data_IF_740122156724
#
_entry.id   IF_740122156724
#
_cell.length_a   1.000
_cell.length_b   1.000
_cell.length_c   1.000
_cell.angle_alpha   90.00
_cell.angle_beta   90.00
_cell.angle_gamma   90.00
#
_symmetry.space_group_name_H-M   'P 1'
#
loop_
_entity.id
_entity.type
_entity.pdbx_description
1 polymer ?
#
# COMPACT_ATOMS: atom_id res chain seq x y z
N UNK A 1 27.90 81.03 7.27
CA UNK A 1 27.97 80.00 5.86
C UNK A 1 28.13 78.39 6.67
N UNK A 2 29.15 78.38 7.48
CA UNK A 2 29.89 77.06 8.13
C UNK A 2 28.69 75.94 8.61
N UNK A 3 27.88 76.18 9.41
CA UNK A 3 26.39 75.27 9.84
C UNK A 3 25.70 74.78 8.68
N UNK A 4 25.43 75.46 7.23
CA UNK A 4 24.67 74.85 6.28
C UNK A 4 25.66 73.81 5.31
N UNK A 5 26.73 73.93 5.31
CA UNK A 5 27.17 72.98 4.56
C UNK A 5 27.46 71.82 6.11
N UNK A 6 27.28 71.71 7.37
CA UNK A 6 27.42 70.51 7.94
C UNK A 6 26.02 69.77 7.71
N UNK A 7 24.97 70.84 8.12
CA UNK A 7 23.67 69.66 8.25
C UNK A 7 23.54 69.22 6.66
N UNK A 8 23.69 69.59 5.73
CA UNK A 8 23.47 69.06 4.19
C UNK A 8 24.41 67.80 4.09
N UNK A 9 25.32 67.89 4.79
CA UNK A 9 26.52 66.36 4.83
C UNK A 9 25.80 65.30 5.77
N UNK A 10 25.50 66.19 6.78
CA UNK A 10 24.66 64.67 7.52
C UNK A 10 22.95 64.26 7.28
N UNK A 11 22.87 64.90 6.43
CA UNK A 11 21.53 64.49 5.80
C UNK A 11 21.61 63.72 4.59
N UNK A 12 22.32 63.94 3.56
CA UNK A 12 23.41 63.03 2.88
C UNK A 12 23.60 61.89 3.05
N UNK A 13 24.83 61.94 3.92
CA UNK A 13 25.06 60.84 4.76
C UNK A 13 24.50 59.51 5.42
N UNK A 14 22.86 60.68 6.55
CA UNK A 14 21.66 59.80 6.65
C UNK A 14 21.14 58.91 5.30
N UNK A 15 20.64 59.73 4.46
CA UNK A 15 20.36 58.97 2.76
C UNK A 15 20.83 57.91 2.15
N UNK A 16 21.77 58.45 2.21
CA UNK A 16 23.08 57.28 1.85
C UNK A 16 23.00 56.03 2.65
N UNK A 17 23.16 55.91 3.91
CA UNK A 17 23.00 55.03 5.21
C UNK A 17 21.60 54.51 4.93
N UNK A 18 20.58 54.93 4.59
CA UNK A 18 19.24 54.69 4.48
C UNK A 18 18.82 53.66 3.22
N UNK A 19 19.45 54.10 1.89
CA UNK A 19 19.08 53.73 0.92
C UNK A 19 19.81 52.28 0.81
N UNK A 20 21.67 52.47 1.05
CA UNK A 20 21.78 50.89 1.58
C UNK A 20 21.61 49.93 2.46
N UNK A 21 21.33 50.58 3.71
CA UNK A 21 20.16 49.63 4.41
C UNK A 21 19.09 48.77 3.51
N UNK A 22 18.14 49.39 2.95
CA UNK A 22 16.86 49.25 1.94
C UNK A 22 17.35 48.12 1.10
N UNK A 23 18.50 48.68 0.24
CA UNK A 23 19.16 47.51 -0.90
C UNK A 23 19.64 46.67 -0.09
N UNK A 24 19.93 46.41 0.82
CA UNK A 24 20.89 44.85 1.57
C UNK A 24 19.59 44.22 1.46
N UNK A 25 18.36 45.17 2.45
CA UNK A 25 17.61 43.95 2.68
C UNK A 25 16.66 43.45 1.67
N UNK A 26 16.51 44.08 0.23
CA UNK A 26 16.08 43.89 -0.89
C UNK A 26 16.89 42.67 -1.45
N UNK A 27 17.90 42.54 -1.18
CA UNK A 27 19.54 41.57 -1.83
C UNK A 27 18.95 40.39 -0.73
N UNK A 28 18.82 40.40 0.27
CA UNK A 28 18.62 39.44 1.17
C UNK A 28 17.39 39.04 0.95
N UNK A 29 16.33 39.56 0.76
CA UNK A 29 14.66 38.97 0.21
C UNK A 29 15.12 38.32 -0.76
N UNK A 30 15.83 38.58 -2.02
CA UNK A 30 15.51 38.43 -3.11
C UNK A 30 16.48 37.12 -3.45
N UNK A 31 17.55 36.96 -2.42
CA UNK A 31 18.39 35.76 -2.28
C UNK A 31 17.39 34.73 -1.83
N UNK A 32 16.62 35.22 -0.81
CA UNK A 32 15.64 33.80 0.16
C UNK A 32 14.72 33.53 -0.70
N UNK A 33 14.38 34.54 -1.73
CA UNK A 33 13.06 33.88 -2.48
C UNK A 33 14.36 33.01 -3.76
N UNK A 34 15.42 33.68 -4.45
CA UNK A 34 15.89 32.36 -5.37
C UNK A 34 15.93 31.35 -4.48
N UNK A 35 16.65 31.27 -3.08
CA UNK A 35 16.92 30.07 -2.51
C UNK A 35 16.08 29.20 -2.53
N UNK A 36 14.48 29.88 -1.75
CA UNK A 36 13.40 28.74 -1.28
C UNK A 36 13.20 28.51 -3.23
N UNK A 37 12.69 29.77 -4.28
CA UNK A 37 12.74 28.81 -5.35
C UNK A 37 13.46 28.21 -6.25
N UNK A 38 14.93 27.57 -5.97
CA UNK A 38 15.75 26.58 -6.16
C UNK A 38 15.13 25.77 -5.22
N UNK A 39 15.34 25.74 -4.31
CA UNK A 39 15.10 24.25 -3.41
C UNK A 39 13.75 23.99 -4.06
N UNK A 40 12.43 24.85 -4.43
CA UNK A 40 11.23 24.19 -4.78
C UNK A 40 11.60 23.55 -6.46
N UNK A 41 12.32 24.09 -6.84
CA UNK A 41 12.67 23.83 -8.38
C UNK A 41 13.50 22.86 -8.59
N UNK A 42 14.96 21.89 -7.56
CA UNK A 42 15.32 21.29 -7.20
C UNK A 42 14.45 20.07 -6.21
N UNK A 43 13.53 19.73 -7.07
CA UNK A 43 13.26 18.03 -6.83
C UNK A 43 14.45 17.61 -6.78
N UNK A 44 14.64 17.33 -5.14
CA UNK A 44 15.69 16.09 -4.93
C UNK A 44 15.91 15.23 -6.65
N UNK A 45 16.80 15.05 -6.91
CA UNK A 45 17.16 14.18 -8.26
C UNK A 45 16.54 12.05 -7.60
N UNK A 46 16.08 12.13 -8.26
CA UNK A 46 15.37 10.95 -7.74
C UNK A 46 16.10 9.93 -8.35
N UNK A 47 17.12 9.01 -7.94
CA UNK A 47 18.07 8.35 -8.72
C UNK A 47 17.66 7.26 -8.62
N UNK A 48 16.45 6.55 -7.83
CA UNK A 48 15.57 5.70 -7.86
C UNK A 48 15.04 5.15 -9.38
N UNK A 49 14.55 6.28 -9.91
CA UNK A 49 13.47 6.38 -10.88
C UNK A 49 14.76 6.37 -11.68
N UNK A 50 15.67 6.55 -12.05
CA UNK A 50 16.88 6.75 -13.12
C UNK A 50 16.70 4.88 -13.86
N UNK A 51 16.33 5.46 -14.75
CA UNK A 51 16.08 3.84 -15.80
C UNK A 51 17.70 3.23 -15.98
N UNK A 52 17.52 1.89 -15.85
CA UNK A 52 18.46 1.62 -16.29
C UNK A 52 18.80 0.70 -18.03
N UNK A 53 19.81 0.45 -17.99
CA UNK A 53 20.22 0.04 -19.67
C UNK A 53 19.12 -0.97 -20.26
N UNK A 54 18.85 -0.65 -21.54
CA UNK A 54 18.07 -1.99 -22.13
C UNK A 54 17.97 -3.23 -21.51
N UNK A 55 17.47 -4.22 -21.29
CA UNK A 55 17.52 -5.75 -21.12
C UNK A 55 18.02 -6.54 -22.21
N UNK A 56 18.95 -7.31 -22.47
CA UNK A 56 19.19 -7.91 -23.50
C UNK A 56 17.83 -9.07 -23.64
N UNK A 57 17.69 -9.49 -24.81
CA UNK A 57 16.30 -10.02 -24.88
C UNK A 57 16.57 -11.29 -26.27
N UNK A 58 16.04 -12.14 -26.05
CA UNK A 58 16.24 -13.42 -27.71
C UNK A 58 14.44 -13.15 -28.28
N UNK A 59 14.28 -13.34 -29.45
CA UNK A 59 13.16 -13.10 -30.22
C UNK A 59 13.32 -14.55 -31.08
N UNK A 60 12.40 -14.86 -31.65
CA UNK A 60 11.59 -16.02 -32.83
C UNK A 60 12.27 -17.13 -31.67
N UNK A 61 11.37 -16.96 -30.83
CA UNK A 61 11.90 -18.03 -29.60
C UNK A 61 10.63 -19.17 -29.42
N UNK A 62 9.89 -20.22 -29.55
CA UNK A 62 8.90 -21.10 -28.94
C UNK A 62 8.14 -20.30 -27.31
N UNK A 63 9.03 -19.82 -26.82
CA UNK A 63 8.86 -19.22 -25.65
C UNK A 63 6.84 -18.14 -25.86
N UNK A 64 6.44 -17.70 -24.83
CA UNK A 64 6.12 -16.53 -24.57
C UNK A 64 5.64 -15.95 -23.75
N UNK A 65 5.86 -14.55 -23.21
CA UNK A 65 6.39 -13.91 -22.19
C UNK A 65 5.10 -13.16 -22.33
N UNK A 66 4.66 -12.15 -20.56
CA UNK A 66 4.01 -11.53 -20.49
C UNK A 66 4.79 -10.60 -19.40
N UNK A 67 5.16 -9.34 -19.34
CA UNK A 67 5.36 -7.94 -18.48
C UNK A 67 4.58 -7.00 -18.39
N UNK A 68 4.34 -6.57 -17.16
CA UNK A 68 3.80 -4.73 -17.30
C UNK A 68 4.10 -3.93 -16.75
N UNK A 69 3.93 -2.97 -17.31
CA UNK A 69 4.33 -1.46 -16.02
C UNK A 69 3.98 -1.48 -15.21
N UNK A 70 5.14 -2.27 -14.27
CA UNK A 70 4.45 -2.04 -12.52
C UNK A 70 5.03 -0.69 -11.97
N UNK A 71 4.01 -0.86 -10.95
CA UNK A 71 3.82 0.42 -9.86
C UNK A 71 5.18 0.28 -9.04
N UNK A 72 6.21 0.27 -9.52
CA UNK A 72 7.07 -0.20 -8.30
C UNK A 72 7.62 0.35 -7.14
N UNK A 73 7.41 2.18 -7.14
CA UNK A 73 7.38 2.95 -5.94
C UNK A 73 6.29 2.63 -5.13
N UNK A 74 5.42 2.00 -5.65
CA UNK A 74 3.90 2.04 -4.51
C UNK A 74 4.86 0.95 -3.50
N UNK A 75 3.97 1.11 -1.99
CA UNK A 75 3.98 -0.21 -1.27
C UNK A 75 3.66 -1.60 -1.59
N UNK A 76 4.26 -2.15 -0.32
CA UNK A 76 4.34 -4.10 -0.58
C UNK A 76 2.46 -4.52 -1.21
N UNK A 77 2.16 -4.18 -0.48
CA UNK A 77 0.03 -4.47 -0.74
C UNK A 77 0.24 -4.23 -2.29
N UNK A 78 0.45 -3.34 -2.46
CA UNK A 78 0.23 -2.93 -4.28
C UNK A 78 1.50 -3.76 -4.96
N UNK A 79 2.34 -3.75 -5.10
CA UNK A 79 3.74 -4.93 -5.52
C UNK A 79 3.14 -6.29 -5.35
N UNK A 80 2.45 -6.69 -4.42
CA UNK A 80 1.72 -7.99 -4.47
C UNK A 80 0.69 -8.24 -5.49
N UNK A 81 -0.03 -7.12 -5.37
CA UNK A 81 -1.10 -7.15 -6.07
C UNK A 81 -1.36 -7.72 -7.71
N UNK A 82 0.17 -6.42 -8.53
CA UNK A 82 0.30 -6.69 -9.33
C UNK A 82 1.08 -7.89 -10.12
N UNK A 83 2.08 -8.68 -8.98
CA UNK A 83 2.99 -9.73 -9.18
C UNK A 83 1.92 -10.89 -9.26
N UNK A 84 0.92 -11.44 -8.39
CA UNK A 84 -0.29 -12.31 -8.01
C UNK A 84 -1.18 -11.98 -9.62
N UNK A 85 -1.97 -11.01 -9.41
CA UNK A 85 -2.42 -11.01 -11.18
C UNK A 85 -1.52 -11.14 -12.67
N UNK A 86 -0.46 -10.05 -12.63
CA UNK A 86 0.29 -10.99 -13.50
C UNK A 86 0.87 -12.21 -13.98
N UNK A 87 0.94 -13.07 -12.61
CA UNK A 87 1.38 -14.58 -12.57
C UNK A 87 -0.33 -15.41 -13.05
N UNK A 88 -1.36 -14.77 -12.03
CA UNK A 88 -2.84 -15.77 -12.84
C UNK A 88 -3.03 -14.93 -13.88
N UNK A 89 -2.49 -13.99 -14.60
CA UNK A 89 -3.03 -14.03 -15.89
C UNK A 89 -1.97 -14.69 -16.97
N UNK A 90 -0.38 -14.47 -16.41
CA UNK A 90 0.17 -15.91 -17.16
C UNK A 90 0.07 -16.94 -17.25
N UNK A 91 -0.73 -17.56 -16.20
CA UNK A 91 -1.22 -19.29 -16.09
C UNK A 91 -2.34 -18.91 -17.43
N UNK A 92 -3.17 -18.00 -17.21
CA UNK A 92 -4.87 -18.50 -17.64
C UNK A 92 -3.85 -18.27 -19.22
N UNK A 93 -2.91 -17.57 -20.03
CA UNK A 93 -2.74 -17.03 -21.07
C UNK A 93 -1.47 -18.21 -21.74
N UNK A 94 -1.46 -18.83 -21.08
CA UNK A 94 -0.04 -19.96 -20.80
C UNK A 94 1.18 -19.10 -21.54
N UNK A 95 1.71 -18.00 -20.56
CA UNK A 95 2.60 -17.69 -20.84
C UNK A 95 3.65 -17.28 -19.72
N UNK A 96 5.13 -17.19 -19.31
CA UNK A 96 5.97 -17.17 -18.34
C UNK A 96 5.82 -15.80 -18.36
N UNK A 97 5.60 -15.75 -16.97
CA UNK A 97 5.47 -13.97 -16.46
C UNK A 97 7.26 -13.21 -16.04
N UNK A 98 7.26 -12.37 -16.25
CA UNK A 98 8.66 -11.55 -16.68
C UNK A 98 8.30 -10.85 -16.10
N UNK A 99 9.61 -10.81 -15.05
CA UNK A 99 9.84 -8.88 -14.06
C UNK A 99 11.07 -8.30 -15.20
N UNK A 100 10.93 -7.20 -15.46
CA UNK A 100 12.12 -6.23 -15.75
C UNK A 100 12.53 -5.25 -14.48
N UNK A 101 13.95 -5.04 -14.29
CA UNK A 101 14.84 -4.40 -13.38
C UNK A 101 15.08 -2.86 -13.98
N UNK A 102 13.93 -2.33 -14.25
CA UNK A 102 14.11 -0.87 -14.84
C UNK A 102 14.55 0.13 -14.14
N UNK A 103 14.50 0.03 -13.20
CA UNK A 103 15.38 1.05 -12.44
C UNK A 103 15.67 0.48 -10.40
N UNK A 104 15.58 1.53 -9.69
CA UNK A 104 16.04 1.85 -8.31
C UNK A 104 14.66 0.88 -7.75
N UNK A 105 13.75 1.43 -8.22
CA UNK A 105 11.98 1.20 -7.65
C UNK A 105 12.01 -0.44 -7.48
N UNK A 106 12.06 -0.37 -9.46
CA UNK A 106 12.20 -2.13 -9.65
C UNK A 106 12.83 -2.66 -9.06
N UNK A 107 14.19 -2.81 -8.51
CA UNK A 107 14.99 -3.84 -7.81
C UNK A 107 14.54 -3.60 -5.95
N UNK A 108 14.04 -2.75 -5.20
CA UNK A 108 13.41 -2.40 -4.03
C UNK A 108 12.33 -3.46 -4.20
N UNK A 109 11.23 -3.37 -5.12
CA UNK A 109 10.17 -4.17 -5.13
C UNK A 109 10.89 -5.78 -5.47
N UNK A 110 11.56 -5.92 -6.30
CA UNK A 110 12.29 -7.36 -6.53
C UNK A 110 12.69 -7.86 -5.03
N UNK A 111 13.49 -7.00 -4.52
CA UNK A 111 14.10 -7.95 -3.09
C UNK A 111 12.75 -7.87 -1.88
N UNK A 112 12.18 -6.44 -1.78
CA UNK A 112 11.04 -7.36 -1.05
C UNK A 112 10.06 -8.28 -0.82
N UNK A 113 9.97 -8.71 -2.63
CA UNK A 113 9.03 -9.67 -2.94
C UNK A 113 9.35 -11.14 -2.67
N UNK A 114 10.95 -10.92 -2.97
CA UNK A 114 12.15 -11.97 -2.72
C UNK A 114 11.85 -12.33 -0.79
N UNK A 115 11.93 -11.50 -0.14
CA UNK A 115 11.80 -11.65 0.94
C UNK A 115 10.37 -12.07 1.48
N UNK A 116 9.01 -11.93 1.11
CA UNK A 116 8.26 -11.80 1.42
C UNK A 116 7.26 -13.28 0.86
N UNK A 117 7.71 -13.27 -0.20
CA UNK A 117 6.90 -14.51 -1.58
C UNK A 117 7.93 -15.17 -2.15
N UNK A 118 9.17 -15.94 -2.08
CA UNK A 118 10.47 -16.17 -2.84
C UNK A 118 9.89 -17.11 -3.65
N UNK A 119 8.71 -18.09 -3.28
CA UNK A 119 8.57 -19.18 -4.50
C UNK A 119 7.62 -18.67 -5.26
N UNK A 120 6.74 -17.17 -5.35
CA UNK A 120 5.98 -16.41 -6.29
C UNK A 120 7.04 -15.99 -7.45
N UNK A 121 8.43 -15.30 -6.90
CA UNK A 121 9.25 -14.86 -7.64
C UNK A 121 9.93 -15.82 -8.39
N UNK A 122 9.92 -16.68 -8.02
CA UNK A 122 10.70 -18.10 -8.50
C UNK A 122 9.56 -18.30 -9.56
N UNK A 123 8.54 -18.31 -9.93
CA UNK A 123 7.93 -18.19 -11.09
C UNK A 123 8.39 -17.10 -12.14
N UNK A 124 8.54 -16.16 -11.97
CA UNK A 124 9.30 -14.86 -13.08
C UNK A 124 10.39 -15.21 -13.51
N UNK A 125 10.55 -15.03 -14.45
CA UNK A 125 11.81 -15.06 -15.28
C UNK A 125 12.41 -13.49 -15.15
N UNK A 126 13.36 -12.94 -14.57
CA UNK A 126 14.30 -11.97 -13.75
C UNK A 126 15.06 -11.27 -14.86
N UNK A 127 14.67 -10.23 -15.54
CA UNK A 127 15.52 -9.57 -16.51
C UNK A 127 15.98 -8.26 -16.13
N UNK A 128 17.27 -8.18 -15.85
CA UNK A 128 18.03 -7.03 -15.92
C UNK A 128 18.31 -5.96 -17.00
N UNK A 129 17.23 -4.94 -16.27
CA UNK A 129 17.42 -3.86 -17.21
C UNK A 129 15.78 -3.18 -17.87
N UNK A 130 15.83 -2.33 -18.45
CA UNK A 130 14.75 -1.47 -18.68
C UNK A 130 13.71 -2.65 -19.96
N UNK A 131 12.59 -2.10 -20.07
CA UNK A 131 12.58 -2.72 -21.62
C UNK A 131 12.48 -2.04 -23.06
N UNK A 132 13.33 -3.13 -23.95
CA UNK A 132 13.60 -2.90 -24.79
C UNK A 132 12.56 -2.32 -25.79
N UNK A 133 13.46 -1.32 -26.29
CA UNK A 133 12.71 -0.19 -27.76
C UNK A 133 11.66 -1.60 -28.83
N UNK A 134 12.06 -2.80 -28.69
CA UNK A 134 11.64 -3.40 -29.73
C UNK A 134 10.52 -4.28 -28.83
N UNK A 135 10.02 -4.45 -27.99
CA UNK A 135 8.84 -4.59 -27.02
C UNK A 135 7.98 -3.18 -27.43
N UNK A 136 6.81 -3.73 -27.95
CA UNK A 136 6.10 -2.32 -28.18
C UNK A 136 4.90 -3.00 -26.65
N UNK A 137 4.53 -1.52 -26.12
CA UNK A 137 3.27 -1.37 -24.95
C UNK A 137 2.26 -2.63 -25.79
N UNK A 138 1.34 -3.49 -24.89
CA UNK A 138 0.22 -4.09 -25.24
C UNK A 138 -0.53 -2.88 -24.21
N UNK A 139 -2.10 -2.89 -24.79
CA UNK A 139 -2.47 -1.96 -24.35
C UNK A 139 -3.76 -2.72 -23.78
N UNK A 140 -3.57 -2.80 -21.94
CA UNK A 140 -4.45 -3.43 -21.09
C UNK A 140 -4.73 -2.67 -19.83
N UNK A 141 -5.85 -3.14 -19.92
CA UNK A 141 -6.76 -2.20 -18.47
C UNK A 141 -6.10 -0.52 -18.46
N UNK A 142 -7.15 0.12 -18.31
CA UNK A 142 -6.80 1.85 -18.20
C UNK A 142 -7.17 2.40 -17.26
N UNK A 143 -7.57 2.30 -15.62
CA UNK A 143 -8.04 2.69 -14.58
C UNK A 143 -7.33 1.53 -13.53
N UNK A 144 -7.09 1.95 -12.68
CA UNK A 144 -6.45 1.09 -11.50
C UNK A 144 -8.11 0.34 -10.91
N UNK A 145 -7.61 -0.72 -10.29
CA UNK A 145 -8.70 -1.38 -9.70
C UNK A 145 -10.27 -1.95 -10.61
N UNK A 146 -10.40 -2.13 -11.59
CA UNK A 146 -11.10 -2.16 -12.65
C UNK A 146 -10.59 -3.36 -13.09
N UNK A 147 -11.22 -4.88 -13.12
CA UNK A 147 -11.37 -5.95 -13.79
C UNK A 147 -11.76 -5.96 -15.35
N UNK A 148 -10.39 -6.10 -16.44
CA UNK A 148 -10.74 -5.97 -17.61
C UNK A 148 -10.30 -7.58 -18.08
N UNK A 149 -11.67 -7.91 -18.48
CA UNK A 149 -11.12 -10.08 -19.30
C UNK A 149 -10.12 -9.54 -20.62
N UNK A 150 -9.14 -10.58 -20.19
CA UNK A 150 -8.13 -10.92 -20.74
C UNK A 150 -8.29 -11.38 -22.24
N UNK A 151 -9.62 -11.56 -22.62
CA UNK A 151 -9.74 -11.73 -24.09
C UNK A 151 -9.00 -11.45 -25.10
N UNK A 152 -8.94 -10.07 -25.34
CA UNK A 152 -7.43 -9.55 -25.78
C UNK A 152 -6.52 -10.12 -25.67
N UNK A 153 -5.81 -10.26 -25.20
CA UNK A 153 -4.53 -10.81 -25.11
C UNK A 153 -4.30 -12.13 -25.31
N UNK A 154 -5.90 -13.39 -25.12
CA UNK A 154 -5.82 -14.67 -25.29
C UNK A 154 -5.32 -14.51 -26.88
N UNK A 155 -5.59 -13.89 -28.04
CA UNK A 155 -5.56 -13.68 -28.88
C UNK A 155 -4.15 -13.50 -29.49
N UNK A 156 -3.83 -12.50 -29.06
CA UNK A 156 -2.35 -12.22 -29.37
C UNK A 156 -1.25 -13.05 -29.65
N UNK A 157 -0.64 -13.13 -30.72
CA UNK A 157 0.43 -14.15 -30.97
C UNK A 157 2.08 -13.66 -30.66
N UNK A 158 2.28 -12.76 -30.65
CA UNK A 158 3.26 -11.87 -30.07
C UNK A 158 4.43 -12.67 -28.81
N UNK A 159 5.36 -12.90 -29.06
CA UNK A 159 6.38 -13.69 -28.24
C UNK A 159 6.32 -12.88 -26.74
N UNK A 160 6.47 -11.59 -27.03
CA UNK A 160 6.23 -10.75 -25.77
C UNK A 160 5.24 -9.70 -25.85
N UNK A 161 4.13 -10.06 -24.89
CA UNK A 161 3.38 -8.94 -24.42
C UNK A 161 4.19 -8.41 -23.20
N UNK A 162 4.03 -6.82 -23.28
CA UNK A 162 4.39 -5.70 -22.45
C UNK A 162 3.13 -4.81 -21.69
N UNK A 163 2.13 -5.14 -21.02
CA UNK A 163 1.23 -4.58 -20.82
C UNK A 163 1.23 -2.98 -20.27
N UNK A 164 0.51 -2.20 -20.78
CA UNK A 164 0.62 -0.44 -20.16
C UNK A 164 0.03 -0.77 -18.94
N UNK A 165 -0.92 -1.58 -18.33
CA UNK A 165 -1.72 -1.27 -17.23
C UNK A 165 -1.19 -1.26 -16.02
N UNK A 166 -1.46 -0.65 -14.65
CA UNK A 166 -0.82 -0.93 -13.42
C UNK A 166 -1.61 -1.27 -12.22
N UNK A 167 -1.15 -1.69 -10.73
CA UNK A 167 -1.60 -2.20 -9.99
C UNK A 167 -2.69 -3.45 -10.19
N UNK A 168 -3.27 -3.19 -11.27
CA UNK A 168 -4.05 -4.98 -11.27
C UNK A 168 -4.62 -5.30 -9.93
N UNK A 169 -5.72 -4.18 -8.73
CA UNK A 169 -6.29 -4.82 -8.09
C UNK A 169 -7.15 -5.30 -8.10
N UNK A 170 -7.28 -6.74 -8.39
CA UNK A 170 -8.81 -7.17 -8.76
C UNK A 170 -8.79 -8.99 -8.38
N UNK A 171 -9.20 -9.58 -7.58
CA UNK A 171 -8.66 -10.93 -6.90
C UNK A 171 -9.06 -11.93 -8.29
N UNK A 172 -9.51 -11.16 -9.40
CA UNK A 172 -10.46 -11.99 -10.84
C UNK A 172 -9.08 -12.40 -11.59
N UNK A 173 -8.25 -11.85 -11.62
CA UNK A 173 -6.90 -12.14 -12.01
C UNK A 173 -6.52 -13.18 -12.06
N UNK A 174 -6.34 -13.85 -10.71
CA UNK A 174 -5.88 -14.90 -9.51
C UNK A 174 -7.11 -15.87 -8.74
N UNK A 175 -7.76 -16.05 -9.96
CA UNK A 175 -8.86 -17.15 -9.50
C UNK A 175 -8.88 -18.22 -8.74
N UNK A 176 -9.42 -18.90 -7.46
CA UNK A 176 -9.00 -19.99 -7.12
C UNK A 176 -7.62 -20.30 -6.83
N UNK A 177 -6.68 -19.21 -6.74
CA UNK A 177 -5.29 -18.94 -6.67
C UNK A 177 -5.05 -18.95 -4.47
N UNK A 178 -5.96 -19.12 -4.10
CA UNK A 178 -5.50 -18.52 -2.63
C UNK A 178 -4.59 -19.55 -1.91
N UNK A 179 -4.92 -20.72 -1.79
CA UNK A 179 -3.75 -21.95 -1.24
C UNK A 179 -2.59 -21.81 -2.09
N UNK A 180 -2.12 -21.67 -3.44
CA UNK A 180 -0.92 -21.30 -4.14
C UNK A 180 0.09 -20.00 -3.03
N UNK A 181 -1.27 -19.05 -3.33
CA UNK A 181 -0.62 -17.65 -2.89
C UNK A 181 -0.14 -17.91 -1.46
N UNK A 182 -0.96 -18.51 -0.87
CA UNK A 182 -0.83 -18.74 0.77
C UNK A 182 0.82 -19.14 1.16
N UNK A 183 1.19 -20.60 0.11
CA UNK A 183 1.87 -21.07 0.17
C UNK A 183 3.35 -20.92 -0.20
N UNK A 184 3.44 -19.55 -1.36
CA UNK A 184 4.28 -18.93 -1.82
C UNK A 184 5.26 -17.73 -0.52
N UNK A 185 4.39 -17.45 0.54
CA UNK A 185 5.10 -16.88 1.73
C UNK A 185 5.86 -17.35 2.27
N UNK A 186 6.58 -17.17 2.64
CA UNK A 186 8.20 -17.16 3.25
C UNK A 186 7.70 -17.80 4.73
N UNK A 187 8.10 -18.71 5.26
CA UNK A 187 8.03 -19.83 6.38
C UNK A 187 8.96 -18.97 7.46
N UNK A 188 10.04 -18.30 7.03
CA UNK A 188 11.44 -18.34 7.90
C UNK A 188 11.03 -17.30 9.05
N UNK A 189 9.77 -15.99 8.22
CA UNK A 189 9.23 -15.33 9.53
C UNK A 189 8.70 -15.45 10.74
N UNK A 190 8.48 -17.27 11.19
CA UNK A 190 7.91 -17.42 12.16
C UNK A 190 8.40 -17.14 13.36
N UNK A 191 9.87 -17.32 13.50
CA UNK A 191 10.55 -16.95 14.77
C UNK A 191 10.14 -15.47 15.26
N UNK A 192 9.12 -15.20 16.45
CA UNK A 192 8.84 -14.41 17.02
C UNK A 192 7.64 -13.12 16.48
N UNK A 193 6.99 -13.63 16.59
CA UNK A 193 5.17 -12.71 16.65
C UNK A 193 5.20 -12.20 18.06
N UNK A 194 5.97 -12.27 19.07
CA UNK A 194 6.49 -11.54 20.14
C UNK A 194 5.46 -12.38 20.93
N UNK A 195 4.65 -11.54 21.61
CA UNK A 195 3.27 -12.00 22.58
C UNK A 195 2.07 -12.02 22.02
N UNK A 196 1.84 -11.89 20.65
CA UNK A 196 0.96 -12.14 20.03
C UNK A 196 0.15 -13.38 20.21
N UNK A 197 -1.33 -13.37 20.67
CA UNK A 197 -1.69 -14.34 20.71
C UNK A 197 -2.13 -15.82 19.64
N UNK A 198 -2.39 -16.98 20.18
CA UNK A 198 -2.28 -17.88 18.79
C UNK A 198 -3.68 -18.21 19.24
N UNK A 199 -3.91 -18.65 17.68
CA UNK A 199 -5.76 -19.24 17.69
C UNK A 199 -5.52 -20.58 17.35
N UNK A 200 -6.21 -21.46 18.57
CA UNK A 200 -6.17 -22.53 19.31
C UNK A 200 -7.38 -23.14 19.43
N UNK A 201 -7.60 -24.29 20.57
CA UNK A 201 -8.60 -24.70 21.33
C UNK A 201 -9.18 -23.55 22.73
N UNK A 202 -8.43 -22.65 22.56
CA UNK A 202 -8.91 -21.68 24.16
C UNK A 202 -9.04 -20.65 23.59
N UNK A 203 -8.35 -20.24 22.17
CA UNK A 203 -8.18 -18.48 21.96
C UNK A 203 -9.34 -18.63 20.56
N UNK A 204 -10.15 -17.95 20.11
CA UNK A 204 -10.30 -16.85 18.53
C UNK A 204 -9.55 -15.73 18.41
N UNK A 205 -8.97 -16.06 17.66
CA UNK A 205 -8.11 -14.27 17.29
C UNK A 205 -9.10 -13.80 15.84
N UNK A 206 -9.24 -12.67 16.33
CA UNK A 206 -10.05 -11.43 15.63
C UNK A 206 -8.91 -10.09 15.37
N UNK A 207 -8.39 -10.13 13.93
CA UNK A 207 -7.24 -9.38 13.62
C UNK A 207 -7.47 -7.85 13.01
N UNK A 208 -7.74 -7.16 13.14
CA UNK A 208 -8.34 -5.60 12.59
C UNK A 208 -7.02 -4.77 12.54
N UNK A 209 -6.87 -4.79 11.01
CA UNK A 209 -6.11 -3.92 10.24
C UNK A 209 -6.54 -2.26 9.70
N UNK A 210 -5.73 -1.48 10.55
CA UNK A 210 -5.68 -0.15 10.24
C UNK A 210 -4.84 0.45 9.15
N UNK A 211 -4.76 1.81 8.78
CA UNK A 211 -4.71 2.25 7.53
C UNK A 211 -4.27 3.78 7.72
N UNK A 212 -3.52 4.58 8.17
CA UNK A 212 -3.47 6.05 8.41
C UNK A 212 -2.65 6.20 7.49
N UNK A 213 -1.24 6.43 8.15
CA UNK A 213 0.05 7.16 7.93
C UNK A 213 -0.11 8.45 6.35
N UNK A 214 -0.13 7.41 4.91
CA UNK A 214 -0.11 8.01 3.38
C UNK A 214 -1.59 8.33 3.46
N UNK A 215 -2.24 7.42 4.03
CA UNK A 215 -3.96 7.94 3.58
C UNK A 215 -4.32 9.17 4.08
N UNK A 216 -4.38 9.53 5.66
CA UNK A 216 -4.32 11.14 5.69
C UNK A 216 -3.51 11.77 4.95
N UNK A 217 -2.72 11.96 4.35
CA UNK A 217 -1.23 12.65 3.91
C UNK A 217 -2.62 12.77 2.37
N UNK A 218 -2.40 11.52 2.03
CA UNK A 218 -2.96 11.55 0.42
C UNK A 218 -4.76 12.03 0.32
N UNK A 219 -5.69 12.36 1.40
CA UNK A 219 -6.52 12.67 1.38
C UNK A 219 -7.95 11.12 1.31
N UNK A 220 -7.32 10.03 1.19
CA UNK A 220 -7.61 8.93 1.34
C UNK A 220 -8.80 8.57 2.59
N UNK A 221 -9.67 7.83 2.64
CA UNK A 221 -10.69 7.61 3.47
C UNK A 221 -9.30 6.66 4.93
N UNK A 222 -8.58 7.21 5.92
CA UNK A 222 -7.84 6.55 6.67
C UNK A 222 -8.88 5.96 7.84
N UNK A 223 -8.68 5.03 8.55
CA UNK A 223 -9.51 4.52 9.86
C UNK A 223 -9.63 5.11 10.42
N UNK A 224 -10.82 5.23 10.60
CA UNK A 224 -12.06 5.79 11.95
C UNK A 224 -11.57 5.13 13.15
N UNK A 225 -11.39 5.82 14.13
CA UNK A 225 -11.42 5.32 15.21
C UNK A 225 -12.98 4.81 16.22
N UNK A 226 -13.65 5.56 15.44
CA UNK A 226 -15.18 4.88 16.17
C UNK A 226 -15.31 4.09 15.15
N UNK A 227 -15.86 3.74 14.25
CA UNK A 227 -15.63 2.93 12.91
C UNK A 227 -15.22 1.80 13.79
N UNK A 228 -13.92 1.48 14.18
CA UNK A 228 -13.20 0.70 14.46
C UNK A 228 -13.67 -0.20 15.32
N UNK A 229 -13.80 0.89 16.74
CA UNK A 229 -14.14 0.12 17.70
C UNK A 229 -15.47 -0.19 17.77
N UNK A 230 -16.45 -0.11 16.96
CA UNK A 230 -17.83 -0.28 17.33
C UNK A 230 -18.05 -1.75 16.13
N UNK A 231 -17.30 -1.76 15.15
CA UNK A 231 -17.34 -2.66 14.08
C UNK A 231 -16.59 -3.85 15.01
N UNK A 232 -15.49 -4.08 15.81
CA UNK A 232 -15.09 -4.93 16.88
C UNK A 232 -16.08 -5.30 17.76
N UNK A 233 -16.67 -4.44 18.18
CA UNK A 233 -18.25 -4.89 19.18
C UNK A 233 -19.08 -5.78 18.12
N UNK A 234 -19.88 -5.38 17.18
CA UNK A 234 -20.44 -5.79 15.75
C UNK A 234 -19.81 -7.11 15.87
N UNK A 235 -18.35 -7.47 15.78
CA UNK A 235 -17.85 -8.98 15.67
C UNK A 235 -18.01 -9.45 16.70
N UNK A 236 -17.65 -8.81 17.64
CA UNK A 236 -17.76 -9.77 19.37
C UNK A 236 -19.08 -10.22 19.19
N UNK A 237 -20.50 -9.49 19.13
CA UNK A 237 -21.80 -9.58 19.01
C UNK A 237 -22.43 -11.05 18.46
N UNK A 238 -21.76 -10.87 16.83
CA UNK A 238 -22.11 -11.66 15.71
C UNK A 238 -21.27 -12.91 15.34
N UNK A 239 -20.44 -12.79 15.83
CA UNK A 239 -18.95 -14.24 15.59
C UNK A 239 -19.24 -15.25 16.53
N UNK A 240 -19.86 -16.35 16.13
CA UNK A 240 -19.89 -17.30 17.34
C UNK A 240 -18.75 -17.81 17.69
N UNK A 241 -18.10 -17.16 18.74
CA UNK A 241 -16.29 -18.91 19.01
C UNK A 241 -16.73 -19.71 19.79
N UNK A 242 -18.00 -20.32 20.89
CA UNK A 242 -17.81 -20.49 21.66
C UNK A 242 -17.50 -20.86 22.84
N UNK A 243 -16.78 -21.36 24.02
CA UNK A 243 -16.43 -21.44 25.08
C UNK A 243 -14.61 -20.61 25.12
N UNK A 244 -14.45 -20.46 23.80
CA UNK A 244 -12.50 -19.94 23.17
C UNK A 244 -12.84 -18.21 23.88
N UNK A 245 -11.85 -17.83 24.78
CA UNK A 245 -11.68 -16.54 24.87
C UNK A 245 -11.23 -15.78 23.25
N UNK A 246 -12.31 -14.67 23.36
CA UNK A 246 -11.74 -13.89 22.57
C UNK A 246 -10.62 -12.78 22.54
N UNK A 247 -9.62 -12.57 21.42
CA UNK A 247 -8.27 -11.83 21.53
C UNK A 247 -8.11 -11.30 20.39
N UNK A 248 -8.13 -9.87 20.53
CA UNK A 248 -8.07 -9.04 19.24
C UNK A 248 -6.75 -8.48 18.78
N UNK A 249 -6.24 -8.36 17.71
CA UNK A 249 -4.80 -8.25 17.34
C UNK A 249 -5.02 -7.05 16.46
N UNK A 250 -4.25 -6.09 16.49
CA UNK A 250 -4.43 -4.66 15.77
C UNK A 250 -3.03 -4.52 14.98
N UNK A 251 -3.20 -4.41 13.68
CA UNK A 251 -1.96 -4.09 13.07
C UNK A 251 -2.29 -2.76 12.28
N UNK A 252 -1.39 -2.07 12.34
CA UNK A 252 -1.23 -1.02 12.01
C UNK A 252 0.10 0.17 11.47
N UNK A 253 -0.20 0.84 10.62
CA UNK A 253 1.49 1.95 10.59
C UNK A 253 1.16 3.34 11.51
N UNK A 254 0.22 3.60 11.82
CA UNK A 254 0.25 4.21 12.92
C UNK A 254 -0.08 3.78 14.55
N UNK A 255 1.08 3.54 15.11
CA UNK A 255 1.37 3.10 16.94
C UNK A 255 0.38 4.09 17.76
N UNK A 256 0.81 5.37 17.76
CA UNK A 256 0.33 6.43 18.76
C UNK A 256 -1.30 6.47 18.43
N UNK A 257 -1.88 6.26 17.08
CA UNK A 257 -3.49 5.98 17.64
C UNK A 257 -3.91 4.64 18.07
N UNK A 258 -3.13 3.61 17.53
CA UNK A 258 -3.79 2.71 18.17
C UNK A 258 -3.72 2.35 19.27
N UNK A 259 -2.83 2.83 19.87
CA UNK A 259 -2.28 3.46 21.51
C UNK A 259 -3.47 4.29 22.18
N UNK A 260 -3.65 4.94 21.71
CA UNK A 260 -4.53 6.52 21.81
C UNK A 260 -6.02 5.42 21.94
N UNK A 261 -6.31 4.89 21.09
CA UNK A 261 -7.83 4.21 21.37
C UNK A 261 -8.01 2.77 22.06
N UNK A 262 -6.97 2.25 22.02
CA UNK A 262 -7.12 0.88 22.74
C UNK A 262 -6.02 1.12 23.89
N UNK A 263 -6.21 1.95 25.16
CA UNK A 263 -5.21 2.17 25.93
C UNK A 263 -4.63 0.83 26.73
N UNK A 264 -5.98 0.06 26.49
CA UNK A 264 -5.53 -1.40 27.70
C UNK A 264 -4.88 -2.11 26.70
N UNK A 265 -4.82 -2.46 25.60
CA UNK A 265 -3.94 -3.22 24.51
C UNK A 265 -2.20 -3.25 25.51
N UNK A 266 -1.85 -4.71 24.61
CA UNK A 266 -0.59 -5.18 25.25
C UNK A 266 -0.09 -4.83 24.14
N UNK A 267 1.31 -4.53 23.95
CA UNK A 267 2.17 -4.40 22.62
C UNK A 267 3.19 -5.62 22.64
N UNK A 268 3.02 -6.63 20.96
CA UNK A 268 3.62 -7.21 20.67
C UNK A 268 4.94 -7.79 21.58
N UNK A 269 5.87 -7.08 21.96
CA UNK A 269 7.04 -6.63 22.67
C UNK A 269 6.99 -6.56 23.85
N UNK A 270 5.53 -6.24 25.03
CA UNK A 270 5.44 -6.61 25.99
C UNK A 270 4.94 -8.05 26.49
N UNK A 271 6.47 -8.52 26.55
CA UNK A 271 6.09 -10.37 26.93
C UNK A 271 5.62 -10.35 28.25
N UNK A 272 4.65 -11.58 28.32
CA UNK A 272 4.19 -11.94 29.63
C UNK A 272 2.75 -11.49 30.30
N UNK A 273 2.61 -10.19 29.40
CA UNK A 273 0.91 -10.39 29.93
C UNK A 273 -0.26 -10.57 28.73
N UNK A 274 -1.17 -10.83 29.70
CA UNK A 274 -2.78 -11.42 28.78
C UNK A 274 -3.39 -10.24 29.19
N UNK A 275 -4.36 -10.10 27.44
CA UNK A 275 -5.14 -8.65 27.28
C UNK A 275 -6.31 -9.64 26.56
N UNK A 276 -7.03 -8.59 26.25
CA UNK A 276 -7.93 -8.66 24.97
C UNK A 276 -7.48 -8.43 23.95
N UNK A 277 -6.66 -6.95 23.87
CA UNK A 277 -6.35 -6.59 22.81
C UNK A 277 -4.90 -6.81 22.83
N UNK A 278 -4.75 -6.54 21.81
CA UNK A 278 -2.66 -6.92 21.50
C UNK A 278 -1.98 -5.70 20.48
N UNK A 279 -1.31 -4.50 20.01
CA UNK A 279 -0.99 -4.29 19.34
C UNK A 279 0.33 -5.18 18.57
N UNK A 280 0.46 -5.46 16.96
CA UNK A 280 1.48 -5.72 16.76
C UNK A 280 2.47 -4.45 16.19
N UNK A 281 3.72 -4.49 16.98
CA UNK A 281 4.82 -3.84 16.14
C UNK A 281 5.86 -5.07 15.39
N UNK A 282 5.31 -5.99 14.83
CA UNK A 282 6.19 -6.63 13.74
C UNK A 282 6.30 -5.51 12.37
N UNK A 283 7.51 -6.44 11.75
CA UNK A 283 7.52 -6.09 10.34
C UNK A 283 6.51 -6.98 9.30
N UNK A 284 5.33 -5.75 8.51
CA UNK A 284 4.69 -6.37 7.52
C UNK A 284 4.89 -7.62 6.84
N UNK A 285 5.91 -8.04 6.75
CA UNK A 285 5.83 -9.73 6.40
C UNK A 285 5.11 -10.51 7.50
N UNK A 286 5.96 -10.42 8.83
CA UNK A 286 5.75 -10.80 9.59
C UNK A 286 4.10 -11.07 9.78
N UNK A 287 3.30 -10.20 9.86
CA UNK A 287 1.95 -9.61 10.16
C UNK A 287 1.16 -10.57 8.93
N UNK A 288 1.75 -10.89 7.48
CA UNK A 288 1.16 -11.74 6.56
C UNK A 288 1.03 -13.28 7.59
N UNK A 289 2.60 -13.25 7.86
CA UNK A 289 2.43 -15.04 8.12
C UNK A 289 1.92 -15.28 9.53
N UNK A 290 1.75 -14.17 10.44
CA UNK A 290 0.82 -14.35 11.85
C UNK A 290 -0.99 -13.97 11.03
N UNK A 291 -1.08 -13.52 10.06
CA UNK A 291 -2.80 -13.89 9.58
C UNK A 291 -3.19 -14.98 9.02
N UNK A 292 -1.74 -15.39 8.21
CA UNK A 292 -2.46 -17.07 7.87
C UNK A 292 -2.72 -18.03 8.55
N UNK A 293 -1.23 -18.14 9.87
CA UNK A 293 -1.21 -18.77 10.87
C UNK A 293 -2.46 -18.80 11.86
N UNK A 294 -3.13 -17.85 12.41
CA UNK A 294 -3.83 -17.17 13.58
C UNK A 294 -5.06 -16.38 13.28
N UNK A 295 -5.33 -15.79 12.78
CA UNK A 295 -6.22 -14.73 12.39
C UNK A 295 -7.67 -15.48 11.73
N UNK A 296 -8.43 -15.62 12.39
CA UNK A 296 -9.47 -16.19 12.17
C UNK A 296 -10.96 -15.71 11.46
N UNK A 297 -10.52 -14.38 12.06
CA UNK A 297 -11.46 -13.45 11.43
C UNK A 297 -10.47 -12.02 11.51
N UNK A 298 -10.99 -11.17 10.07
CA UNK A 298 -10.12 -9.97 9.89
C UNK A 298 -10.86 -9.21 9.56
N UNK A 299 -11.01 -7.48 10.36
CA UNK A 299 -11.47 -6.27 9.97
C UNK A 299 -10.62 -5.55 9.29
N UNK A 300 -10.95 -4.79 8.28
CA UNK A 300 -10.11 -4.38 7.54
C UNK A 300 -10.66 -2.89 7.77
N UNK A 301 -10.53 -1.90 8.44
CA UNK A 301 -10.97 -0.56 8.62
C UNK A 301 -10.92 0.56 7.69
N UNK A 302 -9.59 -0.06 6.90
CA UNK A 302 -9.78 1.38 6.13
C UNK A 302 -9.78 0.80 4.81
N UNK A 303 -10.71 0.74 3.66
CA UNK A 303 -11.53 0.34 2.87
C UNK A 303 -10.17 0.19 1.35
N UNK A 304 -9.40 0.28 1.09
CA UNK A 304 -8.41 0.80 0.20
C UNK A 304 -7.34 0.32 0.86
N UNK A 305 -6.68 0.04 1.57
CA UNK A 305 -6.09 -0.25 2.20
C UNK A 305 -5.40 -1.83 1.37
N UNK A 306 -4.53 -1.84 0.44
CA UNK A 306 -4.62 -3.23 -0.45
C UNK A 306 -3.14 -4.13 0.86
N UNK A 307 -2.65 -3.56 1.90
CA UNK A 307 -2.33 -4.42 2.92
C UNK A 307 -2.97 -4.81 3.52
N UNK A 308 -4.13 -4.30 3.99
CA UNK A 308 -5.31 -4.77 5.14
C UNK A 308 -5.84 -5.72 3.85
N UNK A 309 -6.19 -5.42 2.32
CA UNK A 309 -6.45 -6.59 2.05
C UNK A 309 -5.85 -7.72 1.71
N UNK A 310 -4.45 -8.05 1.76
CA UNK A 310 -3.76 -9.25 2.23
C UNK A 310 -3.83 -9.90 3.46
N UNK A 311 -3.86 -9.07 4.44
CA UNK A 311 -4.09 -10.01 5.65
C UNK A 311 -5.36 -10.53 5.84
N UNK A 312 -6.35 -9.85 4.64
CA UNK A 312 -7.65 -10.51 4.47
C UNK A 312 -7.63 -11.41 4.10
N UNK A 313 -6.95 -12.09 2.54
CA UNK A 313 -7.04 -12.82 1.65
C UNK A 313 -5.96 -14.00 2.86
N UNK A 314 -5.08 -13.37 2.91
CA UNK A 314 -4.13 -14.74 3.90
C UNK A 314 -4.31 -15.28 5.01
N UNK A 315 -5.59 -14.82 5.63
CA UNK A 315 -5.91 -14.92 7.04
C UNK A 315 -6.40 -16.84 7.48
N UNK A 316 -6.08 -16.83 8.63
CA UNK A 316 -6.46 -18.76 8.50
C UNK A 316 -8.12 -18.95 8.38
N UNK A 317 -8.62 -17.74 8.95
CA UNK A 317 -10.62 -18.67 9.01
C UNK A 317 -10.98 -17.93 7.47
N UNK A 318 -10.09 -17.06 6.66
CA UNK A 318 -10.77 -17.08 5.42
C UNK A 318 -12.12 -16.03 5.62
N UNK A 319 -12.43 -15.72 7.08
CA UNK A 319 -13.70 -14.37 7.18
C UNK A 319 -13.21 -13.00 7.33
N UNK A 320 -13.69 -12.48 6.30
CA UNK A 320 -13.09 -11.13 6.41
C UNK A 320 -14.30 -9.90 6.16
N UNK A 321 -14.41 -9.15 6.88
CA UNK A 321 -15.49 -7.77 7.56
C UNK A 321 -14.53 -6.61 6.84
N UNK A 322 -15.32 -6.02 6.29
CA UNK A 322 -14.32 -4.52 5.84
C UNK A 322 -15.25 -3.71 5.55
N UNK A 323 -14.62 -2.11 5.92
CA UNK A 323 -15.77 -1.21 5.66
C UNK A 323 -15.82 -0.87 4.22
N UNK A 324 -17.05 -0.78 4.14
CA UNK A 324 -17.73 -0.86 2.45
C UNK A 324 -17.78 0.64 2.04
N UNK A 325 -16.80 0.32 1.19
CA UNK A 325 -16.74 2.19 0.55
C UNK A 325 -17.41 2.80 0.01
N UNK A 326 -18.54 2.15 0.07
CA UNK A 326 -19.62 3.10 -0.83
C UNK A 326 -19.95 4.07 0.10
N UNK A 327 -20.14 4.08 1.38
CA UNK A 327 -20.47 5.03 2.61
C UNK A 327 -19.45 5.94 3.15
N UNK A 328 -17.91 5.74 2.51
CA UNK A 328 -16.83 6.51 3.09
C UNK A 328 -16.59 7.87 1.80
N UNK A 329 -17.25 8.19 1.04
CA UNK A 329 -16.49 9.80 0.34
C UNK A 329 -15.48 9.25 -0.27
N UNK A 330 -15.45 7.91 -0.71
CA UNK A 330 -14.33 8.36 -1.37
C UNK A 330 -14.09 8.74 -3.01
N UNK A 331 -13.02 9.54 -2.85
CA UNK A 331 -13.32 10.50 -4.54
C UNK A 331 -12.36 9.37 -5.49
N UNK A 332 -12.13 7.93 -5.32
CA UNK A 332 -11.54 7.44 -6.31
C UNK A 332 -12.65 6.22 -6.58
N UNK A 333 -13.36 6.08 -5.39
CA UNK A 333 -14.75 5.21 -5.53
C UNK A 333 -15.71 5.95 -6.66
N UNK A 334 -16.13 7.30 -5.87
CA UNK A 334 -16.93 7.68 -6.86
C UNK A 334 -16.49 8.45 -8.58
N UNK A 335 -15.34 8.55 -8.54
CA UNK A 335 -15.02 8.74 -9.88
C UNK A 335 -14.61 7.26 -10.60
N UNK A 336 -15.38 5.86 -10.06
CA UNK A 336 -15.38 5.23 -11.18
C UNK A 336 -14.05 4.50 -11.36
N UNK A 337 -13.32 5.08 -10.14
CA UNK A 337 -11.76 4.42 -10.26
C UNK A 337 -11.68 3.36 -9.42
N UNK A 338 -12.53 2.20 -8.99
CA UNK A 338 -12.54 1.47 -8.58
C UNK A 338 -14.25 0.78 -8.05
N UNK A 339 -14.42 -0.80 -8.39
CA UNK A 339 -15.47 -1.17 -8.30
C UNK A 339 -15.60 -1.87 -6.85
N UNK A 340 -15.96 -2.16 -6.20
CA UNK A 340 -16.03 -3.32 -5.14
C UNK A 340 -16.54 -4.51 -5.48
N UNK A 341 -16.88 -5.36 -6.30
CA UNK A 341 -17.24 -6.58 -6.77
C UNK A 341 -16.65 -7.09 -7.27
N UNK A 342 -14.99 -5.85 -8.18
CA UNK A 342 -13.74 -6.50 -8.72
C UNK A 342 -12.40 -6.46 -7.47
N UNK A 343 -12.22 -6.01 -6.79
CA UNK A 343 -11.50 -5.60 -5.49
C UNK A 343 -12.02 -6.54 -4.20
N UNK A 344 -13.34 -6.66 -3.79
CA UNK A 344 -13.21 -7.48 -2.80
C UNK A 344 -13.89 -8.89 -2.92
N UNK A 345 -12.84 -9.93 -2.58
CA UNK A 345 -13.87 -11.67 -2.89
C UNK A 345 -15.23 -11.18 -2.73
N UNK A 346 -16.06 -11.92 -3.07
CA UNK A 346 -17.74 -12.27 -3.45
C UNK A 346 -18.18 -12.67 -1.68
N UNK A 347 -17.34 -13.42 -1.26
CA UNK A 347 -17.72 -13.81 0.31
C UNK A 347 -17.11 -13.02 1.27
N UNK A 348 -16.72 -11.90 1.19
CA UNK A 348 -16.37 -11.04 2.59
C UNK A 348 -16.95 -10.28 2.66
N UNK A 349 -17.44 -9.71 3.82
CA UNK A 349 -18.43 -9.10 4.17
C UNK A 349 -18.53 -7.44 4.70
N UNK A 350 -19.09 -6.96 3.91
CA UNK A 350 -19.14 -5.52 3.74
C UNK A 350 -19.88 -4.79 5.44
N UNK A 351 -19.56 -4.11 5.83
CA UNK A 351 -20.11 -3.49 6.93
C UNK A 351 -20.20 -1.64 7.04
N UNK A 352 -21.04 -0.97 7.84
CA UNK A 352 -21.43 0.14 7.84
C UNK A 352 -21.74 0.55 8.94
N UNK A 353 -21.63 2.35 8.96
CA UNK A 353 -22.48 2.47 10.15
C UNK A 353 -23.99 2.47 9.62
N UNK A 354 -25.06 2.27 10.67
CA UNK A 354 -26.40 2.23 10.64
C UNK A 354 -26.92 3.42 9.54
N UNK A 355 -26.60 4.59 10.31
CA UNK A 355 -27.21 5.86 9.55
C UNK A 355 -26.08 6.94 9.56
N UNK A 356 -25.61 7.77 9.40
CA UNK A 356 -25.56 9.06 8.99
C UNK A 356 -24.86 9.92 10.64
N UNK A 357 -26.01 9.47 11.52
CA UNK A 357 -26.23 9.99 13.17
C UNK A 357 -25.99 8.49 13.68
N UNK A 358 -25.78 7.69 13.78
CA UNK A 358 -25.66 6.26 14.19
C UNK A 358 -24.16 5.54 14.37
N UNK A 359 -23.29 5.62 15.40
CA UNK A 359 -22.15 4.69 15.37
C UNK A 359 -22.50 3.27 15.30
N UNK A 360 -23.50 2.74 15.63
CA UNK A 360 -24.13 1.42 15.40
C UNK A 360 -23.69 0.91 14.14
N UNK A 361 -22.70 -0.39 14.43
CA UNK A 361 -21.81 -1.12 13.10
C UNK A 361 -23.05 -2.01 12.53
N UNK A 362 -23.85 -2.17 10.91
CA UNK A 362 -24.19 -3.10 10.48
C UNK A 362 -23.75 -3.67 9.38
N UNK A 363 -24.25 -5.14 9.00
CA UNK A 363 -23.84 -5.84 7.68
C UNK A 363 -24.16 -4.21 6.63
N UNK A 364 -23.59 -4.14 5.17
CA UNK A 364 -24.08 -3.25 4.74
C UNK A 364 -25.36 -3.43 3.41
#
# INVERSE_FOLDING_TARGET
>A
MRLFHFLKFLTINNFSRYCLKIVKVHIIWITIICIIYFNWRFKKLDFMAIPYPPAVIKFNTSAKYLSSNLASSSQLGNNIFEIASLYGLSKHLNRTPLFFIENGYHKKMLDNLRKTMPRLMEKFRILNGSVPRSISETKFQRACCLHKSPWSLEKNRDEYLHLSGKYYQSWKYFPNMRNELIEFLNPTSIQIFGNLPISDDQNHVTCVHSRRGDFVEYLFYASDPKFMKNAVTFLNENEKVGSRNRKIVLFGDDLNFLETYFSDAVLSTDVGKNAEYYISQNPPIDDFLYSKNNCDVVLITAPRSTFGWWIGYFSKGNKVYYLDIKYTGDHIFESGGLIASDFYPSHWTPLKFASANSFTVVRS
#
